data_IF_197280180159
#
_entry.id   IF_197280180159
#
_cell.length_a   1.000
_cell.length_b   1.000
_cell.length_c   1.000
_cell.angle_alpha   90.00
_cell.angle_beta   90.00
_cell.angle_gamma   90.00
#
_symmetry.space_group_name_H-M   'P 1'
#
loop_
_entity.id
_entity.type
_entity.pdbx_description
1 polymer ?
#
# COMPACT_ATOMS: atom_id res chain seq x y z
N UNK A 1 16.55 -2.40 -11.59
CA UNK A 1 16.33 -0.93 -11.97
C UNK A 1 14.93 -1.62 -12.63
N UNK A 2 13.63 -0.20 -12.33
CA UNK A 2 12.78 -0.65 -12.70
C UNK A 2 12.60 -0.83 -14.55
N UNK A 3 11.50 -1.52 -14.86
CA UNK A 3 11.39 -1.55 -16.29
C UNK A 3 10.44 -0.49 -16.93
N UNK A 4 10.60 0.36 -18.04
CA UNK A 4 9.14 1.33 -18.64
C UNK A 4 8.62 0.33 -20.29
N UNK A 5 7.16 0.60 -19.75
CA UNK A 5 6.64 -0.18 -20.38
C UNK A 5 6.94 0.74 -22.38
N UNK A 6 6.90 -0.05 -23.02
CA UNK A 6 6.79 0.68 -24.21
C UNK A 6 5.61 0.86 -24.75
N UNK A 7 6.06 2.50 -25.00
CA UNK A 7 4.69 3.49 -25.51
C UNK A 7 4.02 3.38 -26.90
N UNK A 8 5.12 2.61 -28.00
CA UNK A 8 4.56 2.35 -29.32
C UNK A 8 3.47 1.57 -29.43
N UNK A 9 2.38 1.88 -29.98
CA UNK A 9 0.94 1.68 -30.19
C UNK A 9 1.16 0.26 -30.83
N UNK A 10 0.71 -1.04 -30.23
CA UNK A 10 0.73 -2.09 -30.17
C UNK A 10 -0.95 -2.29 -31.13
N UNK A 11 -1.04 -3.21 -31.94
CA UNK A 11 -2.36 -3.50 -32.35
C UNK A 11 -3.17 -5.15 -31.62
N UNK A 12 -3.80 -4.88 -30.66
CA UNK A 12 -4.18 -5.88 -29.74
C UNK A 12 -5.84 -6.35 -29.88
N UNK A 13 -5.92 -7.86 -29.22
CA UNK A 13 -7.54 -8.29 -30.03
C UNK A 13 -7.96 -7.41 -28.98
N UNK A 14 -9.49 -7.44 -29.91
CA UNK A 14 -10.64 -6.88 -29.55
C UNK A 14 -11.03 -6.91 -27.98
N UNK A 15 -11.46 -6.32 -27.17
CA UNK A 15 -12.27 -6.94 -25.71
C UNK A 15 -13.77 -5.86 -26.14
N UNK A 16 -14.16 -6.51 -25.89
CA UNK A 16 -15.33 -6.02 -25.28
C UNK A 16 -16.75 -7.09 -24.64
N UNK A 17 -16.54 -6.64 -23.48
CA UNK A 17 -17.28 -7.47 -22.09
C UNK A 17 -18.01 -6.52 -21.11
N UNK A 18 -18.73 -7.14 -20.33
CA UNK A 18 -19.30 -5.70 -19.80
C UNK A 18 -18.56 -4.95 -18.42
N UNK A 19 -17.22 -5.30 -18.13
CA UNK A 19 -15.90 -4.68 -17.15
C UNK A 19 -14.99 -4.19 -17.72
N UNK A 20 -14.69 -5.02 -19.16
CA UNK A 20 -13.77 -4.50 -20.07
C UNK A 20 -13.58 -4.08 -21.67
N UNK A 21 -13.36 -3.33 -22.07
CA UNK A 21 -13.02 -2.98 -23.37
C UNK A 21 -12.01 -2.48 -24.31
N UNK A 22 -11.57 -3.16 -25.29
CA UNK A 22 -10.30 -2.73 -25.95
C UNK A 22 -10.56 -2.57 -27.17
N UNK A 23 -11.13 -1.43 -28.01
CA UNK A 23 -11.34 -1.01 -29.06
C UNK A 23 -10.04 -0.24 -30.10
N UNK A 24 -8.99 -0.14 -29.51
CA UNK A 24 -7.70 0.47 -30.40
C UNK A 24 -6.60 -0.52 -30.26
N UNK A 25 -5.66 0.22 -30.60
CA UNK A 25 -4.18 -0.17 -30.64
C UNK A 25 -3.71 -0.08 -28.52
N UNK A 26 -2.94 -0.13 -28.27
CA UNK A 26 -2.79 -0.07 -27.02
C UNK A 26 -1.17 0.32 -26.76
N UNK A 27 -0.56 1.52 -26.11
CA UNK A 27 -1.25 2.91 -25.86
C UNK A 27 -1.81 2.86 -26.88
N UNK A 28 -3.33 3.47 -27.03
CA UNK A 28 -4.14 4.84 -28.06
C UNK A 28 -3.56 5.62 -29.39
N UNK A 29 -3.09 5.42 -30.10
CA UNK A 29 -2.02 6.15 -31.00
C UNK A 29 -2.29 7.62 -31.06
N UNK A 30 -3.33 8.12 -30.10
CA UNK A 30 -3.73 9.70 -30.00
C UNK A 30 -3.60 9.89 -28.77
N UNK A 31 -3.06 9.01 -27.65
CA UNK A 31 -2.62 9.42 -26.50
C UNK A 31 -0.86 9.53 -26.67
N UNK A 32 -0.15 9.03 -27.71
CA UNK A 32 1.48 8.95 -27.87
C UNK A 32 1.93 10.88 -27.65
N UNK A 33 1.06 11.67 -27.76
CA UNK A 33 1.69 12.54 -27.34
C UNK A 33 1.56 13.14 -26.35
N UNK A 34 0.78 12.88 -25.41
CA UNK A 34 0.97 13.13 -23.68
C UNK A 34 1.60 12.48 -23.29
N UNK A 35 2.48 11.19 -23.54
CA UNK A 35 3.05 9.89 -23.35
C UNK A 35 4.50 10.45 -23.52
N UNK A 36 4.92 11.03 -24.63
CA UNK A 36 5.94 12.06 -25.08
C UNK A 36 6.46 13.12 -23.95
N UNK A 37 5.23 14.06 -23.78
CA UNK A 37 5.15 15.00 -23.56
C UNK A 37 5.70 14.94 -21.81
N UNK A 38 5.03 13.91 -21.06
CA UNK A 38 5.27 13.32 -19.78
C UNK A 38 6.77 13.03 -19.89
N UNK A 39 7.21 12.40 -20.39
CA UNK A 39 8.76 11.96 -20.67
C UNK A 39 9.56 12.84 -20.87
N UNK A 40 9.14 14.19 -21.59
CA UNK A 40 9.96 15.58 -21.73
C UNK A 40 9.99 16.19 -20.99
N UNK A 41 9.12 16.68 -19.93
CA UNK A 41 8.89 17.54 -18.84
C UNK A 41 9.29 16.60 -17.69
N UNK A 42 8.69 15.22 -17.12
CA UNK A 42 8.60 14.85 -15.93
C UNK A 42 10.25 13.91 -16.01
N UNK A 43 10.40 13.60 -14.47
CA UNK A 43 11.88 13.14 -14.58
C UNK A 43 11.14 11.49 -14.41
N UNK A 44 12.29 10.45 -15.37
CA UNK A 44 11.97 9.58 -15.90
C UNK A 44 11.89 8.42 -14.34
N UNK A 45 12.03 8.93 -13.40
CA UNK A 45 11.25 8.24 -12.13
C UNK A 45 9.93 7.98 -11.74
N UNK A 46 9.49 9.23 -12.69
CA UNK A 46 7.74 9.11 -13.10
C UNK A 46 7.34 8.03 -13.87
N UNK A 47 7.89 7.89 -14.45
CA UNK A 47 7.66 6.88 -15.78
C UNK A 47 7.93 5.05 -15.37
N UNK A 48 6.80 3.83 -15.75
CA UNK A 48 7.21 2.52 -15.30
C UNK A 48 5.64 2.08 -14.96
N UNK A 49 4.46 2.65 -14.89
CA UNK A 49 3.24 2.14 -15.38
C UNK A 49 3.36 2.21 -16.70
N UNK A 50 1.65 1.24 -16.65
CA UNK A 50 1.45 0.89 -17.67
C UNK A 50 1.01 2.21 -19.09
N UNK A 51 1.30 2.66 -20.12
CA UNK A 51 1.08 3.88 -20.63
C UNK A 51 -0.34 3.91 -21.26
N UNK A 52 -1.35 3.72 -20.11
CA UNK A 52 -2.59 4.08 -20.52
C UNK A 52 -2.66 6.04 -19.69
N UNK A 53 -3.59 6.64 -20.74
CA UNK A 53 -3.32 8.17 -20.37
C UNK A 53 -4.90 7.58 -19.63
N UNK A 54 -5.35 7.81 -18.86
CA UNK A 54 -6.86 8.11 -17.92
C UNK A 54 -7.37 9.67 -18.34
N UNK A 55 -8.48 9.39 -18.86
CA UNK A 55 -9.26 10.62 -18.80
C UNK A 55 -10.70 10.48 -18.00
N UNK A 56 -11.27 9.21 -17.12
CA UNK A 56 -12.01 9.21 -16.14
C UNK A 56 -12.18 7.68 -15.66
N UNK A 57 -12.73 7.84 -14.25
CA UNK A 57 -12.70 6.77 -13.68
C UNK A 57 -13.78 6.60 -13.22
N UNK A 58 -14.72 5.28 -12.74
CA UNK A 58 -16.03 4.86 -12.21
C UNK A 58 -16.06 3.88 -11.39
N UNK A 59 -15.97 3.74 -10.15
CA UNK A 59 -16.51 2.39 -8.71
C UNK A 59 -14.97 1.92 -9.35
N UNK A 60 -14.87 0.72 -9.99
CA UNK A 60 -13.62 -0.32 -10.11
C UNK A 60 -13.05 -0.01 -11.83
N UNK A 61 -13.64 0.89 -13.02
CA UNK A 61 -13.11 1.08 -13.98
C UNK A 61 -12.44 2.27 -14.03
N UNK A 62 -11.72 1.92 -15.24
CA UNK A 62 -10.36 3.29 -16.05
C UNK A 62 -10.96 3.16 -17.34
N UNK A 63 -11.11 4.57 -17.70
CA UNK A 63 -11.24 5.41 -18.68
C UNK A 63 -10.21 5.98 -19.71
N UNK A 64 -9.83 5.06 -21.45
CA UNK A 64 -9.31 7.07 -21.55
C UNK A 64 -10.86 7.63 -22.92
N UNK A 65 -9.80 8.38 -23.58
CA UNK A 65 -10.91 9.12 -24.70
C UNK A 65 -11.59 8.50 -25.53
N UNK A 66 -10.59 7.46 -25.71
CA UNK A 66 -10.81 6.65 -27.61
C UNK A 66 -11.86 4.87 -27.36
N UNK A 67 -12.30 4.90 -26.29
CA UNK A 67 -13.24 4.49 -26.02
C UNK A 67 -13.02 3.00 -25.26
N UNK A 68 -11.89 2.76 -24.84
CA UNK A 68 -11.07 1.57 -23.81
C UNK A 68 -11.71 1.74 -22.57
N UNK A 69 -11.62 0.96 -22.13
CA UNK A 69 -12.36 0.93 -20.45
C UNK A 69 -11.88 -0.67 -19.81
N UNK A 70 -10.98 -0.60 -18.78
CA UNK A 70 -10.05 -1.12 -18.25
C UNK A 70 -10.83 -1.33 -17.01
N UNK A 71 -11.20 -2.67 -16.40
CA UNK A 71 -10.96 -3.10 -15.17
C UNK A 71 -9.92 -3.26 -13.98
N UNK A 72 -9.97 -2.05 -13.30
CA UNK A 72 -8.47 -1.83 -12.53
C UNK A 72 -8.64 -2.60 -11.46
N UNK A 73 -7.27 -3.42 -11.15
CA UNK A 73 -6.89 -4.13 -10.19
C UNK A 73 -5.89 -3.78 -9.25
N UNK A 74 -5.67 -1.95 -9.56
CA UNK A 74 -4.50 -1.37 -9.03
C UNK A 74 -5.10 -0.59 -7.87
N UNK A 75 -6.68 -0.08 -7.99
CA UNK A 75 -6.80 1.27 -7.13
C UNK A 75 -6.21 2.24 -7.01
N UNK A 76 -5.75 2.98 -8.14
CA UNK A 76 -4.67 3.59 -8.20
C UNK A 76 -3.47 3.44 -6.88
N UNK A 77 -3.15 2.61 -6.90
CA UNK A 77 -2.02 1.75 -6.36
C UNK A 77 -2.46 2.53 -4.91
N UNK A 78 -3.67 1.31 -4.66
CA UNK A 78 -4.17 0.88 -3.59
C UNK A 78 -4.70 1.95 -2.62
N UNK A 79 -5.29 3.17 -3.58
CA UNK A 79 -5.99 4.40 -3.03
C UNK A 79 -7.24 4.95 -2.84
N UNK A 80 -7.80 4.01 -4.21
CA UNK A 80 -9.39 4.05 -4.53
C UNK A 80 -10.26 3.38 -3.82
N UNK A 81 -10.11 2.56 -2.36
CA UNK A 81 -10.68 2.02 -1.55
C UNK A 81 -12.16 1.92 -1.93
N UNK A 82 -12.77 3.10 -1.58
CA UNK A 82 -14.38 3.11 -1.56
C UNK A 82 -14.43 3.13 -3.30
N UNK A 83 -13.92 3.18 -4.26
CA UNK A 83 -14.19 2.88 -5.49
C UNK A 83 -13.70 4.51 -6.19
N UNK A 84 -13.63 4.75 -7.28
CA UNK A 84 -13.56 5.65 -8.32
C UNK A 84 -14.42 6.47 -8.80
N UNK A 85 -14.25 8.15 -7.98
CA UNK A 85 -15.51 9.08 -7.77
C UNK A 85 -16.76 8.26 -7.57
N UNK A 86 -16.95 7.88 -6.28
CA UNK A 86 -17.66 8.19 -5.45
C UNK A 86 -18.27 9.40 -5.28
N UNK A 87 -20.28 9.16 -5.52
CA UNK A 87 -20.85 10.70 -5.23
C UNK A 87 -20.71 11.03 -3.76
N UNK A 88 -20.56 10.32 -2.70
CA UNK A 88 -20.44 10.78 -1.44
C UNK A 88 -19.18 11.96 -1.46
N UNK A 89 -17.98 11.36 -1.73
CA UNK A 89 -16.19 11.93 -1.70
C UNK A 89 -16.88 13.13 -2.52
N UNK A 90 -16.93 13.17 -4.13
CA UNK A 90 -17.58 14.05 -5.12
C UNK A 90 -18.02 15.04 -4.17
N UNK A 91 -19.38 14.83 -3.92
CA UNK A 91 -20.09 15.87 -3.03
C UNK A 91 -19.50 16.83 -2.32
N UNK A 92 -19.25 16.22 -1.19
CA UNK A 92 -18.01 16.47 0.16
C UNK A 92 -16.90 17.70 -0.30
N UNK A 93 -16.40 16.92 -1.45
CA UNK A 93 -15.25 18.11 -2.34
C UNK A 93 -15.83 19.52 -2.16
N UNK A 94 -16.90 18.82 -3.66
CA UNK A 94 -17.59 20.73 -3.98
C UNK A 94 -18.18 21.08 -3.16
N UNK A 95 -18.83 20.69 -1.87
CA UNK A 95 -19.85 21.77 -0.78
C UNK A 95 -18.53 22.40 -0.61
N UNK A 96 -17.28 21.65 -0.32
CA UNK A 96 -16.21 22.53 0.94
C UNK A 96 -15.35 23.44 -0.11
N UNK A 97 -15.75 23.08 -1.79
CA UNK A 97 -14.87 24.15 -2.42
C UNK A 97 -15.72 25.71 -2.57
N UNK A 98 -17.53 24.96 -2.48
CA UNK A 98 -18.49 25.94 -2.60
C UNK A 98 -18.70 27.14 -1.36
N UNK A 99 -18.02 26.24 -0.39
CA UNK A 99 -17.57 27.09 1.55
C UNK A 99 -16.66 28.59 1.36
N UNK A 100 -15.43 27.98 0.28
CA UNK A 100 -14.86 28.82 -0.04
C UNK A 100 -13.46 28.37 1.50
N UNK A 101 -13.35 28.00 2.13
CA UNK A 101 -12.34 27.70 2.84
C UNK A 101 -11.35 26.39 2.10
N UNK A 102 -10.41 26.70 1.81
CA UNK A 102 -9.74 26.09 0.93
C UNK A 102 -8.24 25.67 1.94
N UNK A 103 -8.26 26.65 2.45
CA UNK A 103 -6.77 26.13 3.35
C UNK A 103 -6.91 27.30 5.08
N UNK A 104 -6.11 26.44 5.97
CA UNK A 104 -6.38 26.75 7.18
C UNK A 104 -4.62 26.59 8.24
N UNK A 105 -4.08 25.83 7.35
CA UNK A 105 -3.16 25.94 8.51
C UNK A 105 -3.41 24.87 9.82
N UNK A 106 -2.94 25.21 11.05
CA UNK A 106 -2.90 24.81 12.06
C UNK A 106 -4.52 25.43 12.79
N UNK A 107 -4.83 26.48 11.91
CA UNK A 107 -6.14 27.42 12.89
C UNK A 107 -6.91 26.08 13.00
N UNK A 108 -8.39 26.30 14.19
CA UNK A 108 -9.20 25.06 14.16
C UNK A 108 -10.43 25.59 13.42
N UNK A 109 -10.83 24.58 12.55
CA UNK A 109 -12.06 24.47 11.83
C UNK A 109 -12.93 22.93 12.34
N UNK A 110 -14.23 23.02 11.85
CA UNK A 110 -15.27 22.03 12.64
C UNK A 110 -14.55 20.83 11.44
N UNK A 111 -14.80 20.76 10.19
CA UNK A 111 -14.44 19.62 9.94
C UNK A 111 -13.69 18.49 10.13
N UNK A 112 -11.98 19.40 10.33
CA UNK A 112 -10.99 18.81 10.99
C UNK A 112 -11.27 17.80 12.36
N UNK A 113 -12.32 18.93 13.38
CA UNK A 113 -13.00 18.11 14.50
C UNK A 113 -13.55 17.22 14.04
N UNK A 114 -14.78 17.33 13.20
CA UNK A 114 -14.96 16.05 12.96
C UNK A 114 -14.09 14.97 12.66
N UNK A 115 -13.38 14.67 11.70
CA UNK A 115 -13.16 13.85 10.89
C UNK A 115 -11.97 12.86 11.95
N UNK A 116 -11.38 13.81 13.21
CA UNK A 116 -10.32 13.79 13.88
C UNK A 116 -11.22 12.55 15.21
N UNK A 117 -12.63 13.33 15.40
CA UNK A 117 -13.34 12.75 16.26
C UNK A 117 -13.50 11.58 15.63
N UNK A 118 -13.92 11.24 14.61
CA UNK A 118 -14.64 9.72 13.76
C UNK A 118 -13.63 8.99 13.87
N UNK A 119 -12.05 9.61 13.48
CA UNK A 119 -11.37 8.53 12.94
C UNK A 119 -10.89 8.07 14.93
N UNK A 120 -10.23 8.79 15.38
CA UNK A 120 -10.36 8.49 17.33
C UNK A 120 -11.43 7.73 17.93
N UNK A 121 -13.04 7.71 17.34
CA UNK A 121 -13.87 6.69 17.65
C UNK A 121 -13.96 5.07 17.03
N UNK A 122 -13.45 5.41 16.00
CA UNK A 122 -13.21 4.13 15.30
C UNK A 122 -11.77 3.57 15.30
N UNK A 123 -10.90 3.43 15.92
CA UNK A 123 -9.70 3.12 16.24
C UNK A 123 -9.81 2.51 17.57
N UNK A 124 -9.43 1.58 17.77
CA UNK A 124 -9.64 0.57 19.30
C UNK A 124 -8.86 1.61 19.92
N UNK A 125 -9.14 1.21 21.50
CA UNK A 125 -8.28 1.68 22.54
C UNK A 125 -6.90 0.83 22.30
N UNK A 126 -5.85 1.41 22.92
CA UNK A 126 -5.93 3.04 23.43
C UNK A 126 -5.55 4.20 22.30
N UNK A 127 -5.77 3.85 20.67
CA UNK A 127 -5.20 4.33 19.99
C UNK A 127 -6.49 5.69 19.88
N UNK A 128 -6.08 7.27 20.60
CA UNK A 128 -7.02 8.08 20.49
C UNK A 128 -6.99 9.39 20.42
N UNK A 129 -5.73 9.64 19.65
CA UNK A 129 -5.35 10.97 19.16
C UNK A 129 -5.09 10.49 18.15
N UNK A 130 -5.66 11.96 17.03
CA UNK A 130 -5.33 11.84 15.65
C UNK A 130 -4.12 13.20 15.43
N UNK A 131 -3.08 13.19 14.30
CA UNK A 131 -2.10 13.88 13.79
C UNK A 131 -2.53 13.77 12.41
N UNK A 132 -2.99 14.77 11.76
CA UNK A 132 -3.38 14.52 10.42
C UNK A 132 -2.25 15.20 9.23
N UNK A 133 -1.64 14.49 8.56
CA UNK A 133 -0.39 14.45 7.35
C UNK A 133 -0.98 14.70 6.58
N UNK A 134 0.03 14.74 5.36
CA UNK A 134 -0.36 15.09 3.89
C UNK A 134 0.01 13.27 3.11
N UNK A 135 1.25 13.22 3.29
CA UNK A 135 1.47 11.75 2.96
C UNK A 135 1.99 10.55 3.81
N UNK A 136 2.17 9.29 3.10
CA UNK A 136 2.49 8.41 3.75
C UNK A 136 3.93 8.23 4.25
N UNK A 137 4.47 8.83 3.79
CA UNK A 137 5.97 9.28 3.95
C UNK A 137 6.35 10.19 5.48
N UNK A 138 5.40 11.71 5.61
CA UNK A 138 5.17 11.96 6.58
C UNK A 138 4.85 11.55 7.46
N UNK A 139 3.46 10.80 7.59
CA UNK A 139 3.30 9.71 8.73
C UNK A 139 4.32 8.61 9.41
N UNK A 140 5.16 8.13 8.35
CA UNK A 140 5.97 7.21 9.13
C UNK A 140 7.14 7.63 9.45
N UNK A 141 7.84 8.96 8.88
CA UNK A 141 8.59 9.85 9.52
C UNK A 141 8.48 10.63 11.00
N UNK A 142 6.69 11.23 11.13
CA UNK A 142 6.36 11.41 12.42
C UNK A 142 5.93 10.51 13.17
N UNK A 143 5.89 9.03 12.85
CA UNK A 143 5.64 7.98 14.08
C UNK A 143 7.48 7.50 15.16
N UNK A 144 8.38 7.53 13.81
CA UNK A 144 9.63 7.54 13.90
C UNK A 144 9.95 8.71 15.01
N UNK A 145 9.64 10.15 14.81
CA UNK A 145 10.17 10.90 15.92
C UNK A 145 9.58 10.68 17.09
N UNK A 146 8.05 9.90 17.13
CA UNK A 146 7.89 10.28 18.03
C UNK A 146 8.01 8.96 19.27
N UNK A 147 8.66 7.96 18.49
CA UNK A 147 9.07 6.86 19.16
C UNK A 147 10.34 6.89 19.65
N UNK A 148 11.20 7.75 18.97
CA UNK A 148 12.65 8.12 18.90
C UNK A 148 12.56 9.28 20.49
N UNK A 149 11.81 10.22 20.33
CA UNK A 149 11.73 11.17 21.63
C UNK A 149 10.87 10.52 22.82
N UNK A 150 9.72 9.31 22.91
CA UNK A 150 9.44 8.60 23.53
C UNK A 150 10.53 7.89 24.15
N UNK A 151 11.61 7.00 23.38
CA UNK A 151 12.78 6.31 23.83
C UNK A 151 13.35 7.17 24.74
N UNK A 152 14.06 8.51 24.02
CA UNK A 152 14.71 9.31 25.25
C UNK A 152 14.30 9.57 26.01
N UNK A 153 12.67 9.99 26.47
CA UNK A 153 12.31 10.16 27.66
C UNK A 153 12.46 9.23 28.62
N UNK A 154 11.93 7.72 28.37
CA UNK A 154 11.75 6.14 28.85
C UNK A 154 12.72 5.93 29.08
N UNK A 155 14.22 6.05 28.48
CA UNK A 155 14.94 5.27 28.45
C UNK A 155 16.73 5.87 28.45
N UNK A 156 16.53 7.18 28.36
CA UNK A 156 17.34 8.22 27.89
C UNK A 156 18.25 8.16 26.45
N UNK A 157 19.31 8.65 26.29
CA UNK A 157 19.75 9.39 25.23
C UNK A 157 20.25 7.77 24.27
N UNK A 158 20.72 6.22 24.59
CA UNK A 158 20.81 5.62 23.93
C UNK A 158 19.45 4.46 23.51
N UNK A 159 18.32 4.98 23.94
CA UNK A 159 17.28 4.27 23.45
C UNK A 159 16.38 4.89 22.81
N UNK A 160 17.58 5.23 20.71
CA UNK A 160 16.48 5.97 19.80
C UNK A 160 16.72 5.12 18.74
N UNK A 161 17.14 3.63 19.25
CA UNK A 161 17.21 2.46 18.06
C UNK A 161 15.93 2.01 17.44
N UNK A 162 15.48 2.12 16.09
CA UNK A 162 14.32 1.64 15.14
C UNK A 162 14.43 0.11 14.52
N UNK A 163 13.62 -0.67 14.84
CA UNK A 163 13.77 -2.16 14.00
C UNK A 163 12.76 -1.59 13.20
N UNK A 164 13.32 -2.53 12.21
CA UNK A 164 12.54 -2.33 10.87
C UNK A 164 12.78 -3.98 10.13
N UNK A 165 11.75 -4.03 8.86
CA UNK A 165 11.78 -5.50 8.41
C UNK A 165 12.65 -5.36 6.65
N UNK A 166 13.14 -6.38 6.81
CA UNK A 166 13.99 -6.59 5.02
C UNK A 166 12.80 -6.71 4.03
N UNK A 167 12.85 -6.36 2.69
CA UNK A 167 11.53 -5.62 2.11
C UNK A 167 10.81 -4.82 2.17
N UNK A 168 10.57 -4.10 3.36
CA UNK A 168 9.74 -3.83 4.13
C UNK A 168 9.64 -1.88 3.36
N UNK A 169 8.46 -1.29 2.85
CA UNK A 169 8.49 0.05 2.47
C UNK A 169 7.35 1.13 3.00
N UNK A 170 8.15 1.99 3.39
CA UNK A 170 7.28 3.09 4.53
C UNK A 170 7.30 4.90 4.03
N UNK A 171 7.96 4.65 2.84
CA UNK A 171 8.25 5.69 1.72
C UNK A 171 9.15 6.26 0.59
N UNK A 172 9.24 7.11 0.40
CA UNK A 172 10.49 7.96 -0.43
C UNK A 172 11.34 9.40 0.14
N UNK A 173 10.99 9.90 1.16
CA UNK A 173 11.86 10.56 1.86
C UNK A 173 12.82 10.25 2.44
N UNK A 174 13.62 10.65 2.90
CA UNK A 174 14.99 10.50 3.90
C UNK A 174 15.08 9.56 4.90
N UNK A 175 14.38 9.79 6.11
CA UNK A 175 13.78 9.18 7.17
C UNK A 175 13.33 7.70 6.75
N UNK A 176 12.01 7.76 5.66
CA UNK A 176 10.89 7.12 5.25
C UNK A 176 12.23 5.41 4.29
N UNK A 177 13.21 6.36 3.90
CA UNK A 177 13.77 5.22 3.38
C UNK A 177 15.24 4.89 4.05
N UNK A 178 15.69 5.23 4.98
CA UNK A 178 15.98 4.78 6.24
C UNK A 178 15.85 3.42 7.25
N UNK A 179 14.61 3.93 7.47
CA UNK A 179 13.77 2.92 8.25
C UNK A 179 13.55 1.77 7.01
N UNK A 180 13.06 2.35 5.78
CA UNK A 180 12.73 0.94 4.88
C UNK A 180 13.85 -0.43 4.50
N UNK A 181 13.21 -1.32 4.40
CA UNK A 181 13.66 -2.39 4.21
C UNK A 181 14.50 -2.89 2.33
N UNK A 182 14.24 -1.67 1.37
CA UNK A 182 14.81 -2.16 0.22
C UNK A 182 15.99 -1.49 -0.02
N UNK A 183 17.26 -2.43 0.25
CA UNK A 183 18.43 -2.13 -0.31
C UNK A 183 18.62 -0.45 -1.56
N UNK A 184 18.42 -1.43 -2.69
CA UNK A 184 18.42 -0.74 -4.08
C UNK A 184 17.97 0.80 -3.93
N UNK A 185 16.55 1.36 -3.05
CA UNK A 185 16.13 2.21 -2.94
C UNK A 185 17.22 3.54 -1.88
N UNK A 186 17.66 3.40 -0.91
CA UNK A 186 18.50 3.50 -0.16
C UNK A 186 19.98 3.37 -0.75
N UNK A 187 20.48 3.48 -1.97
CA UNK A 187 21.79 3.72 -1.97
C UNK A 187 22.39 5.16 -1.94
N UNK A 188 21.60 6.14 -2.27
CA UNK A 188 21.59 7.35 -2.21
C UNK A 188 22.14 7.92 -1.27
N UNK A 189 21.57 7.48 0.10
CA UNK A 189 21.87 7.70 1.53
C UNK A 189 23.39 7.05 1.56
N UNK A 190 24.25 7.84 1.83
CA UNK A 190 25.58 7.52 2.01
C UNK A 190 25.84 7.28 3.91
N UNK A 191 25.39 8.04 4.48
CA UNK A 191 25.32 7.67 6.19
C UNK A 191 24.27 7.38 6.25
N UNK A 192 24.11 6.46 6.21
CA UNK A 192 22.91 5.84 6.80
C UNK A 192 22.97 5.29 8.38
N UNK A 193 21.74 5.70 8.96
CA UNK A 193 21.51 5.75 10.74
C UNK A 193 21.98 4.39 11.22
N UNK A 194 23.51 4.29 12.12
CA UNK A 194 23.43 3.08 12.66
C UNK A 194 23.02 2.71 13.65
N UNK A 195 21.48 3.35 13.94
CA UNK A 195 20.42 2.83 15.27
C UNK A 195 19.40 2.39 14.53
N UNK A 196 19.07 2.23 12.95
CA UNK A 196 18.12 1.66 12.29
C UNK A 196 18.89 -0.15 11.69
N UNK A 197 17.61 -0.56 12.59
CA UNK A 197 17.94 -2.24 12.04
C UNK A 197 17.03 -2.78 11.22
N UNK A 198 17.64 -3.34 10.22
CA UNK A 198 16.46 -4.22 9.33
C UNK A 198 16.45 -5.89 10.10
N UNK A 199 15.60 -6.32 10.37
CA UNK A 199 15.47 -8.02 10.37
C UNK A 199 14.70 -8.83 9.68
N UNK A 200 14.61 -10.12 8.98
CA UNK A 200 14.25 -10.69 8.12
C UNK A 200 12.50 -10.75 8.31
N UNK A 201 11.76 -10.62 7.06
CA UNK A 201 10.21 -10.17 7.45
C UNK A 201 10.20 -12.09 7.36
N UNK A 202 8.84 -12.59 8.33
CA UNK A 202 8.71 -13.97 8.64
C UNK A 202 7.31 -14.41 7.34
N UNK A 203 8.06 -14.46 6.15
CA UNK A 203 6.73 -14.72 5.53
C UNK A 203 6.43 -16.04 5.05
N UNK A 204 7.29 -16.83 5.50
CA UNK A 204 7.14 -18.29 5.37
C UNK A 204 7.92 -18.68 4.18
N UNK A 205 7.78 -18.29 2.85
CA UNK A 205 8.63 -18.45 1.38
C UNK A 205 9.76 -17.63 1.52
N UNK A 206 10.01 -16.42 1.82
CA UNK A 206 11.67 -16.42 1.74
C UNK A 206 12.40 -16.36 2.45
N UNK A 207 11.86 -16.07 3.89
CA UNK A 207 12.38 -16.43 4.90
C UNK A 207 11.59 -17.73 5.69
N UNK A 208 12.25 -18.95 5.93
CA UNK A 208 11.69 -19.73 5.94
C UNK A 208 11.62 -19.90 7.89
N UNK A 209 12.49 -19.57 8.48
CA UNK A 209 12.55 -19.31 9.66
C UNK A 209 11.47 -18.28 10.30
N UNK A 210 9.97 -18.51 10.46
CA UNK A 210 9.11 -17.38 11.14
C UNK A 210 8.98 -17.89 12.89
N UNK A 211 9.64 -18.04 13.14
CA UNK A 211 9.81 -18.26 14.51
C UNK A 211 10.65 -17.04 15.71
N UNK A 212 9.50 -16.52 16.68
CA UNK A 212 10.31 -15.38 17.17
C UNK A 212 11.71 -15.11 17.49
N UNK A 213 11.57 -16.52 18.19
CA UNK A 213 13.20 -16.98 18.48
C UNK A 213 14.27 -16.40 17.60
N UNK A 214 14.13 -16.60 16.09
CA UNK A 214 14.58 -15.85 14.86
C UNK A 214 15.32 -14.40 14.91
N UNK A 215 13.69 -13.87 15.44
CA UNK A 215 13.76 -12.53 15.44
C UNK A 215 15.15 -11.76 16.79
N UNK A 216 14.82 -13.17 17.80
CA UNK A 216 15.56 -12.23 18.94
C UNK A 216 17.30 -12.55 18.49
N UNK A 217 17.19 -14.00 17.96
CA UNK A 217 18.81 -14.14 17.81
C UNK A 217 19.02 -13.41 16.61
N UNK A 218 18.40 -12.76 15.83
CA UNK A 218 18.93 -11.89 14.89
C UNK A 218 19.30 -10.30 15.32
N UNK A 219 19.02 -10.03 16.15
CA UNK A 219 18.79 -8.59 17.08
C UNK A 219 20.05 -8.93 17.78
N UNK A 220 20.19 -10.42 18.73
CA UNK A 220 21.30 -10.29 19.35
C UNK A 220 22.71 -10.72 18.09
N UNK A 221 22.45 -11.59 17.51
CA UNK A 221 23.91 -10.88 16.24
C UNK A 221 24.02 -10.08 15.89
N UNK A 222 22.98 -8.89 15.49
CA UNK A 222 23.55 -7.36 15.00
C UNK A 222 23.88 -6.51 16.60
N UNK A 223 24.13 -6.73 17.51
CA UNK A 223 24.82 -6.67 18.70
C UNK A 223 23.57 -5.60 19.30
N UNK A 224 22.24 -5.36 18.92
CA UNK A 224 20.92 -4.75 19.29
C UNK A 224 20.62 -5.05 20.85
N UNK A 225 20.53 -4.38 21.81
CA UNK A 225 19.81 -4.45 23.09
C UNK A 225 18.49 -4.21 22.94
N UNK A 226 17.72 -4.47 23.83
CA UNK A 226 16.38 -4.67 23.88
C UNK A 226 16.17 -2.97 24.13
N UNK A 227 17.25 -2.55 25.23
CA UNK A 227 17.30 -1.90 26.26
C UNK A 227 17.24 -0.38 24.87
N UNK A 228 17.80 -0.12 24.00
CA UNK A 228 18.29 0.82 23.21
C UNK A 228 16.82 0.82 21.94
N UNK A 229 16.14 -0.07 21.66
CA UNK A 229 15.25 0.19 21.15
C UNK A 229 14.17 0.62 21.49
N UNK A 230 13.77 1.99 20.81
CA UNK A 230 12.85 2.70 20.71
C UNK A 230 11.54 2.33 20.40
N UNK A 231 11.48 1.98 19.18
CA UNK A 231 10.15 1.30 18.70
C UNK A 231 10.70 0.46 17.44
N UNK A 232 9.21 -0.77 17.02
CA UNK A 232 9.68 -1.61 16.05
C UNK A 232 8.59 -1.35 14.84
N UNK A 233 8.97 -0.45 13.75
CA UNK A 233 7.74 -0.01 12.64
C UNK A 233 7.65 -1.62 11.26
N UNK A 234 6.69 -2.11 10.92
CA UNK A 234 6.54 -3.00 10.50
C UNK A 234 5.35 -2.54 9.43
N UNK A 235 5.31 -2.69 8.32
CA UNK A 235 3.59 -2.99 7.80
C UNK A 235 2.97 -4.45 8.14
N UNK A 236 1.56 -3.95 7.80
CA UNK A 236 0.75 -5.23 8.78
C UNK A 236 0.88 -6.48 7.40
N UNK A 237 1.08 -6.13 6.18
CA UNK A 237 1.59 -6.93 5.47
C UNK A 237 2.67 -6.35 4.69
N UNK A 238 3.64 -6.97 3.98
CA UNK A 238 4.15 -5.87 3.28
C UNK A 238 3.85 -5.96 2.09
N UNK A 239 3.77 -4.57 1.76
CA UNK A 239 2.95 -3.75 0.31
C UNK A 239 4.37 -4.65 -0.95
N UNK A 240 5.22 -5.01 -1.06
CA UNK A 240 5.80 -5.28 -2.44
C UNK A 240 5.35 -6.45 -2.61
N UNK A 241 4.49 -7.42 -1.54
CA UNK A 241 4.63 -9.58 -1.75
C UNK A 241 3.10 -9.51 -1.03
N UNK A 242 2.09 -8.61 -0.80
CA UNK A 242 1.06 -9.04 -0.03
C UNK A 242 0.81 -9.79 1.04
N UNK A 243 2.39 -10.00 1.62
CA UNK A 243 2.99 -10.83 2.68
C UNK A 243 2.56 -10.65 3.75
N UNK A 244 2.57 -11.59 4.84
CA UNK A 244 1.05 -11.36 6.12
C UNK A 244 2.75 -12.10 7.09
N UNK A 245 2.68 -11.90 7.95
CA UNK A 245 3.55 -12.59 9.29
C UNK A 245 2.58 -13.69 9.82
N UNK A 246 2.76 -14.59 10.51
CA UNK A 246 2.33 -15.60 11.32
C UNK A 246 1.54 -14.39 12.81
N UNK A 247 0.55 -15.00 13.04
CA UNK A 247 -0.23 -14.29 13.78
C UNK A 247 0.79 -14.43 15.29
N UNK A 248 1.25 -15.52 15.47
CA UNK A 248 1.83 -16.36 16.74
C UNK A 248 2.89 -15.16 16.76
N UNK A 249 3.68 -15.04 15.86
CA UNK A 249 4.65 -14.09 15.88
C UNK A 249 4.62 -12.67 16.35
N UNK A 250 3.54 -12.25 15.46
CA UNK A 250 3.13 -10.63 15.58
C UNK A 250 2.69 -10.75 17.11
N UNK A 251 1.81 -11.57 18.05
CA UNK A 251 1.96 -11.91 18.93
C UNK A 251 2.65 -11.49 19.97
N UNK A 252 3.63 -12.31 20.01
CA UNK A 252 5.16 -12.50 20.82
C UNK A 252 6.15 -11.17 20.72
N UNK A 253 5.82 -10.79 19.10
CA UNK A 253 6.73 -9.36 18.79
C UNK A 253 6.04 -7.94 19.81
N UNK A 254 4.31 -8.36 19.71
CA UNK A 254 3.92 -7.27 20.71
C UNK A 254 4.07 -6.94 22.29
N UNK A 255 3.90 -8.99 22.60
CA UNK A 255 4.45 -8.63 24.08
C UNK A 255 5.68 -8.11 24.36
N UNK A 256 6.77 -9.12 23.60
CA UNK A 256 8.16 -8.13 23.61
C UNK A 256 8.25 -6.73 23.86
N UNK A 257 7.66 -5.84 22.81
CA UNK A 257 7.71 -4.58 22.94
C UNK A 257 6.80 -3.85 24.29
N UNK A 258 6.39 -4.63 24.59
CA UNK A 258 5.51 -4.20 26.03
C UNK A 258 6.30 -4.33 27.48
N UNK A 259 7.02 -5.46 27.45
CA UNK A 259 8.09 -5.46 28.67
C UNK A 259 9.11 -5.15 28.52
N UNK A 260 9.66 -4.67 27.34
CA UNK A 260 10.60 -3.72 27.27
C UNK A 260 10.53 -1.97 26.66
N UNK A 261 9.54 -1.47 27.27
CA UNK A 261 9.13 -0.32 26.86
C UNK A 261 9.22 0.00 25.24
N UNK A 262 9.09 -0.64 24.31
CA UNK A 262 9.53 -0.10 22.48
C UNK A 262 8.06 0.32 22.25
N UNK A 263 7.99 0.67 21.07
CA UNK A 263 6.63 1.49 20.60
C UNK A 263 6.30 0.09 19.41
N UNK A 264 5.25 -0.57 19.35
CA UNK A 264 5.01 -0.71 18.46
C UNK A 264 3.97 -0.29 17.75
N UNK A 265 4.44 0.10 16.34
CA UNK A 265 4.24 0.68 15.08
C UNK A 265 3.57 -0.08 13.96
N UNK A 266 2.18 -0.03 13.70
CA UNK A 266 1.98 -0.59 12.02
C UNK A 266 2.02 0.97 11.29
N UNK A 267 2.46 0.44 10.14
CA UNK A 267 2.03 0.90 8.87
C UNK A 267 1.07 0.05 8.25
N UNK A 268 0.05 0.84 8.51
CA UNK A 268 -1.50 0.58 7.85
C UNK A 268 -2.31 1.03 6.59
N UNK A 269 -0.53 2.34 6.08
CA UNK A 269 -0.82 3.15 4.71
C UNK A 269 -1.74 2.20 3.60
N UNK A 270 -1.33 0.99 3.15
CA UNK A 270 -1.42 0.02 2.62
C UNK A 270 -2.90 -0.76 2.96
N UNK A 271 -2.90 -1.34 4.52
CA UNK A 271 -3.87 -2.36 4.84
C UNK A 271 -5.36 -1.65 5.54
N UNK A 272 -5.11 -0.46 6.15
CA UNK A 272 -6.59 0.06 6.74
C UNK A 272 -7.19 0.41 5.82
N UNK A 273 -8.08 1.07 6.51
CA UNK A 273 -9.78 0.93 5.63
C UNK A 273 -10.02 -0.01 4.77
N UNK A 274 -11.05 -1.21 5.07
CA UNK A 274 -11.33 -2.67 4.84
C UNK A 274 -10.55 -3.12 4.12
N UNK A 275 -9.52 -2.72 3.32
CA UNK A 275 -8.50 -3.50 2.12
C UNK A 275 -8.30 -5.49 2.16
N UNK A 276 -7.87 -5.44 3.62
CA UNK A 276 -8.05 -6.41 4.26
C UNK A 276 -8.86 -7.66 4.36
N UNK A 277 -10.52 -6.99 4.48
CA UNK A 277 -11.68 -7.59 4.60
C UNK A 277 -11.85 -7.11 6.40
N UNK A 278 -11.14 -6.50 6.78
CA UNK A 278 -10.98 -5.48 8.09
C UNK A 278 -10.96 -4.48 8.04
N UNK A 279 -11.50 -3.30 9.40
CA UNK A 279 -11.13 -2.44 9.11
C UNK A 279 -9.75 -1.72 8.75
N UNK A 280 -9.17 -2.29 10.08
CA UNK A 280 -7.51 -2.46 10.08
C UNK A 280 -6.84 -3.34 9.86
N UNK A 281 -6.11 -3.58 9.38
CA UNK A 281 -4.97 -4.75 8.75
C UNK A 281 -4.65 -5.43 10.68
N UNK A 282 -4.00 -4.97 11.26
CA UNK A 282 -3.29 -5.43 12.28
C UNK A 282 -4.70 -6.71 12.63
N UNK A 283 -5.73 -5.71 13.12
CA UNK A 283 -7.01 -6.44 13.89
C UNK A 283 -6.72 -8.26 13.34
N UNK A 284 -5.92 -8.53 12.11
CA UNK A 284 -6.05 -9.79 11.90
C UNK A 284 -5.14 -10.78 12.91
N UNK A 285 -4.31 -9.76 13.49
CA UNK A 285 -3.19 -10.39 14.69
C UNK A 285 -3.64 -10.33 15.89
N UNK A 286 -4.99 -9.56 16.48
CA UNK A 286 -5.60 -9.59 17.77
C UNK A 286 -4.44 -8.75 18.72
N UNK A 287 -3.70 -8.09 17.62
CA UNK A 287 -3.04 -7.19 18.18
C UNK A 287 -3.61 -5.43 18.00
N UNK A 288 -3.28 -4.86 19.37
CA UNK A 288 -3.14 -3.21 18.69
C UNK A 288 -1.94 -2.72 19.13
N UNK A 289 -1.47 -1.55 18.39
CA UNK A 289 -0.07 -0.86 18.10
C UNK A 289 -0.05 0.19 19.35
N UNK A 290 1.02 0.64 19.26
CA UNK A 290 0.91 1.90 20.15
C UNK A 290 0.29 3.20 19.75
N UNK A 291 1.49 2.99 18.03
CA UNK A 291 0.66 3.91 16.64
C UNK A 291 0.53 2.96 15.45
N UNK A 292 -0.62 3.43 14.42
CA UNK A 292 -0.37 3.33 13.67
C UNK A 292 -0.37 4.88 12.38
N UNK A 293 0.08 4.13 11.24
CA UNK A 293 0.19 4.98 10.11
C UNK A 293 -1.00 5.17 9.41
N UNK A 294 -1.64 5.75 8.95
CA UNK A 294 -2.28 5.34 7.78
C UNK A 294 -2.10 6.80 6.32
N UNK A 295 -2.86 6.11 5.61
CA UNK A 295 -2.74 7.14 3.98
C UNK A 295 -3.92 6.56 3.23
N UNK A 296 -3.35 6.72 2.03
CA UNK A 296 -3.98 5.90 0.77
C UNK A 296 -5.73 5.98 1.25
N UNK A 297 -5.97 4.56 1.27
CA UNK A 297 -7.66 4.59 1.45
C UNK A 297 -8.21 5.34 2.72
N UNK A 298 -7.57 6.18 3.53
CA UNK A 298 -8.33 7.11 4.25
C UNK A 298 -9.37 8.42 3.37
N UNK A 299 -8.77 8.88 2.31
CA UNK A 299 -9.33 9.28 1.27
C UNK A 299 -10.19 9.15 0.39
N UNK A 300 -9.57 7.77 -0.35
CA UNK A 300 -9.70 7.29 -1.14
C UNK A 300 -10.13 8.33 -2.66
N UNK A 301 -9.11 9.28 -2.61
CA UNK A 301 -8.82 10.36 -3.25
C UNK A 301 -7.40 11.38 -2.90
N UNK A 302 -7.97 12.19 -2.39
CA UNK A 302 -7.15 13.68 -1.91
C UNK A 302 -5.58 13.05 -1.35
N UNK A 303 -5.00 13.91 -1.08
CA UNK A 303 -3.94 13.61 -0.07
C UNK A 303 -3.81 13.82 1.10
N UNK A 304 -4.47 12.89 2.06
CA UNK A 304 -4.17 12.64 3.43
C UNK A 304 -3.62 11.67 3.78
N UNK A 305 -3.25 11.93 5.17
CA UNK A 305 -2.21 10.80 5.80
C UNK A 305 -2.64 11.18 7.37
N UNK A 306 -2.54 9.73 8.22
CA UNK A 306 -2.43 10.31 9.94
C UNK A 306 -2.07 9.36 10.77
N UNK A 307 -0.80 10.10 11.62
CA UNK A 307 -0.62 8.79 12.93
C UNK A 307 -1.67 8.81 13.74
N UNK A 308 -2.13 7.91 14.59
CA UNK A 308 -3.17 7.46 15.42
C UNK A 308 -2.77 6.97 16.44
N UNK A 309 -2.65 7.23 17.63
CA UNK A 309 -2.01 6.85 18.81
C UNK A 309 -2.26 6.75 20.10
N UNK A 310 -1.92 6.23 20.60
CA UNK A 310 -2.05 6.98 22.51
C UNK A 310 -1.18 7.98 22.76
N UNK A 311 -2.11 8.79 23.39
CA UNK A 311 -2.23 10.04 24.23
C UNK A 311 -0.95 10.39 24.72
N UNK A 312 -0.12 9.65 25.34
CA UNK A 312 0.85 9.87 26.19
C UNK A 312 1.70 9.52 25.06
N UNK A 313 1.81 9.33 24.64
CA UNK A 313 2.94 9.38 23.15
C UNK A 313 2.65 10.52 21.92
N UNK A 314 1.32 11.17 21.67
CA UNK A 314 1.18 11.68 20.80
C UNK A 314 1.10 13.07 21.11
N UNK A 315 1.31 13.45 22.27
CA UNK A 315 0.85 14.64 23.43
C UNK A 315 2.64 15.01 23.78
N UNK A 316 3.50 14.22 23.23
CA UNK A 316 4.78 14.32 24.13
C UNK A 316 5.58 15.61 23.36
N UNK A 317 4.94 16.50 22.36
CA UNK A 317 5.43 17.45 21.60
C UNK A 317 4.60 18.96 22.67
N UNK A 318 5.31 19.64 23.13
CA UNK A 318 4.55 20.91 22.91
C UNK A 318 3.87 21.77 22.01
N UNK A 319 2.98 22.93 22.10
CA UNK A 319 2.34 23.17 21.35
C UNK A 319 2.95 24.11 20.00
N UNK A 320 2.94 24.01 18.93
CA UNK A 320 3.67 24.41 17.74
C UNK A 320 4.85 23.91 17.37
N UNK A 321 5.38 22.46 18.32
CA UNK A 321 6.90 21.94 18.23
C UNK A 321 6.67 21.13 17.26
N UNK A 322 5.59 20.36 16.83
CA UNK A 322 5.34 19.20 15.70
C UNK A 322 4.38 19.74 14.38
N UNK A 323 4.48 20.24 13.73
CA UNK A 323 2.80 20.59 12.80
C UNK A 323 3.83 20.96 11.40
N UNK A 324 2.48 20.40 10.71
CA UNK A 324 2.31 20.49 9.06
C UNK A 324 1.44 21.27 8.24
N UNK A 325 2.23 22.48 7.46
CA UNK A 325 1.37 22.93 6.94
C UNK A 325 0.19 23.19 6.08
N UNK A 326 0.12 21.67 5.63
CA UNK A 326 -0.61 21.23 4.70
C UNK A 326 -2.01 20.44 5.62
N UNK A 327 -1.27 20.12 6.63
CA UNK A 327 -1.97 19.32 7.71
C UNK A 327 -3.12 19.80 8.02
N UNK A 328 -4.39 18.80 7.55
CA UNK A 328 -5.38 18.87 7.90
C UNK A 328 -6.28 19.98 7.14
N UNK A 329 -6.08 19.91 5.93
CA UNK A 329 -6.59 20.56 4.63
C UNK A 329 -7.51 20.75 4.60
N UNK A 330 -8.68 21.85 4.34
CA UNK A 330 -10.40 21.63 4.42
C UNK A 330 -11.09 20.44 3.72
N UNK A 331 -10.47 20.57 2.30
CA UNK A 331 -11.09 20.04 1.02
C UNK A 331 -10.61 18.46 1.29
N UNK A 332 -9.22 17.87 1.45
CA UNK A 332 -8.71 16.94 1.74
C UNK A 332 -9.57 15.56 2.99
N UNK A 333 -9.46 16.54 4.14
CA UNK A 333 -10.23 16.41 4.84
C UNK A 333 -11.95 16.18 4.69
N UNK A 334 -13.11 16.84 4.48
CA UNK A 334 -13.96 16.37 3.81
C UNK A 334 -14.13 15.15 2.58
N UNK A 335 -12.87 15.01 2.02
CA UNK A 335 -12.83 13.75 1.45
C UNK A 335 -12.67 12.74 2.32
N UNK A 336 -11.89 12.88 2.72
CA UNK A 336 -11.52 11.39 4.18
C UNK A 336 -12.38 11.26 4.53
N UNK A 337 -13.20 12.53 5.57
CA UNK A 337 -14.51 11.84 6.48
C UNK A 337 -15.64 11.24 5.52
N UNK A 338 -15.96 11.80 4.04
CA UNK A 338 -16.78 10.82 3.20
C UNK A 338 -16.33 9.60 3.31
N UNK A 339 -14.98 9.58 2.50
CA UNK A 339 -14.28 8.58 2.03
C UNK A 339 -14.11 6.91 3.42
N UNK A 340 -14.12 7.58 4.53
CA UNK A 340 -13.85 6.90 5.61
C UNK A 340 -15.25 6.08 6.16
N UNK A 341 -16.44 7.12 6.23
CA UNK A 341 -17.85 7.03 6.49
C UNK A 341 -18.17 5.67 5.64
N UNK A 342 -17.69 6.11 4.38
CA UNK A 342 -18.11 5.21 2.89
C UNK A 342 -18.00 3.76 3.31
N UNK A 343 -16.56 3.62 3.60
CA UNK A 343 -16.17 2.12 3.77
C UNK A 343 -16.84 2.01 5.40
N UNK A 344 -16.86 2.46 6.63
CA UNK A 344 -17.31 1.75 7.56
C UNK A 344 -18.54 1.62 7.27
N UNK A 345 -19.47 2.33 7.09
CA UNK A 345 -21.27 2.39 7.35
C UNK A 345 -21.71 1.69 5.83
N UNK A 346 -21.31 1.60 4.87
CA UNK A 346 -21.28 1.33 3.37
C UNK A 346 -20.93 -0.37 3.27
N UNK A 347 -21.08 -1.35 3.86
CA UNK A 347 -20.65 -2.33 3.41
C UNK A 347 -19.24 -2.91 3.20
N UNK A 348 -18.20 -2.05 2.94
CA UNK A 348 -17.00 -2.36 2.14
C UNK A 348 -16.42 -3.14 2.56
N UNK A 349 -16.15 -3.25 3.80
CA UNK A 349 -15.22 -4.22 4.75
C UNK A 349 -15.50 -5.85 4.37
N UNK A 350 -17.14 -6.02 4.53
CA UNK A 350 -18.17 -7.07 4.25
C UNK A 350 -17.59 -7.34 2.61
N UNK A 351 -18.08 -6.59 1.79
CA UNK A 351 -17.64 -6.97 0.66
C UNK A 351 -16.19 -7.29 0.46
N UNK A 352 -15.07 -6.06 0.98
CA UNK A 352 -13.58 -6.90 0.66
C UNK A 352 -13.42 -8.27 1.22
N UNK A 353 -14.06 -8.48 2.26
CA UNK A 353 -13.85 -9.76 2.36
C UNK A 353 -14.37 -11.12 1.71
N UNK A 354 -15.79 -10.98 1.76
CA UNK A 354 -16.32 -11.56 0.49
C UNK A 354 -16.17 -12.15 -1.23
N UNK A 355 -15.56 -10.75 -1.58
CA UNK A 355 -15.10 -10.79 -2.82
C UNK A 355 -13.65 -10.76 -2.62
N UNK A 356 -12.85 -11.20 -1.38
CA UNK A 356 -11.33 -11.44 -1.37
C UNK A 356 -11.36 -13.01 -1.25
N UNK A 357 -12.41 -13.33 -0.78
CA UNK A 357 -12.08 -14.91 -0.72
C UNK A 357 -12.64 -15.58 -2.06
N UNK A 358 -13.48 -15.13 -3.24
CA UNK A 358 -13.35 -15.62 -4.50
C UNK A 358 -12.35 -15.11 -5.56
N UNK A 359 -11.66 -14.13 -5.03
CA UNK A 359 -10.25 -13.13 -5.64
C UNK A 359 -9.35 -14.53 -5.34
N UNK A 360 -8.79 -14.74 -4.21
CA UNK A 360 -8.04 -15.35 -3.54
C UNK A 360 -8.20 -17.04 -4.16
N UNK A 361 -10.08 -17.92 -4.10
CA UNK A 361 -9.54 -18.97 -4.80
C UNK A 361 -9.77 -19.33 -6.54
N UNK A 362 -9.99 -17.96 -7.08
CA UNK A 362 -9.41 -17.70 -8.60
C UNK A 362 -7.92 -17.71 -8.72
N UNK A 363 -7.16 -16.77 -8.01
CA UNK A 363 -5.64 -16.98 -7.83
C UNK A 363 -5.00 -18.03 -7.63
N UNK A 364 -5.61 -18.89 -6.66
CA UNK A 364 -4.89 -20.66 -6.45
C UNK A 364 -5.06 -21.21 -7.45
N UNK A 365 -6.22 -21.22 -8.13
CA UNK A 365 -6.41 -21.99 -9.52
C UNK A 365 -5.06 -21.60 -10.47
N UNK A 366 -5.07 -20.30 -10.39
CA UNK A 366 -3.96 -19.70 -11.39
C UNK A 366 -2.74 -20.31 -10.91
N UNK A 367 -2.42 -20.14 -9.62
CA UNK A 367 -1.21 -20.78 -8.83
C UNK A 367 -0.87 -22.22 -9.31
N UNK A 368 -1.84 -22.92 -9.16
CA UNK A 368 -1.76 -24.43 -9.29
C UNK A 368 -1.09 -24.73 -11.04
N UNK A 369 -1.84 -24.00 -11.93
CA UNK A 369 -1.81 -24.14 -13.27
C UNK A 369 -0.38 -24.08 -13.48
N UNK A 370 -0.16 -22.94 -12.85
CA UNK A 370 1.40 -22.75 -13.46
C UNK A 370 2.74 -22.33 -12.42
N UNK A 371 2.27 -23.47 -11.33
CA UNK A 371 3.62 -23.79 -9.98
C UNK A 371 4.83 -23.64 -10.69
N UNK A 372 5.56 -23.89 -12.07
CA UNK A 372 6.85 -23.85 -12.18
C UNK A 372 7.18 -22.59 -12.25
N UNK A 373 5.90 -21.22 -12.40
CA UNK A 373 6.27 -20.11 -12.66
C UNK A 373 5.93 -19.21 -11.31
N UNK A 374 4.94 -19.37 -10.57
CA UNK A 374 4.55 -19.00 -9.71
C UNK A 374 4.95 -19.52 -7.91
N UNK A 375 5.73 -19.37 -7.69
CA UNK A 375 6.46 -19.66 -6.19
C UNK A 375 5.68 -19.39 -4.99
N UNK A 376 4.57 -18.53 -4.93
CA UNK A 376 3.47 -18.17 -4.00
C UNK A 376 2.88 -17.53 -4.18
N UNK A 377 1.46 -17.48 -3.93
CA UNK A 377 0.41 -16.44 -3.62
C UNK A 377 0.32 -16.08 -2.28
N UNK A 378 0.05 -14.88 -1.85
CA UNK A 378 0.10 -14.12 -0.61
C UNK A 378 -1.39 -13.72 -0.67
N UNK A 379 -2.28 -13.41 0.66
CA UNK A 379 -3.26 -12.03 0.43
C UNK A 379 -3.91 -12.26 1.19
N UNK A 380 -5.43 -11.13 1.47
CA UNK A 380 -6.23 -11.07 2.56
C UNK A 380 -7.17 -10.20 1.91
N UNK A 381 -8.25 -10.54 1.84
CA UNK A 381 -9.38 -9.65 1.38
C UNK A 381 -8.96 -9.30 0.16
N UNK A 382 -9.30 -7.87 -0.65
CA UNK A 382 -8.97 -7.50 -2.10
C UNK A 382 -7.36 -6.94 -1.56
N UNK A 383 -6.48 -7.92 -1.25
CA UNK A 383 -4.90 -7.68 -1.93
C UNK A 383 -4.48 -9.30 -1.75
N UNK A 384 -3.98 -8.94 -2.98
CA UNK A 384 -3.36 -10.36 -3.41
C UNK A 384 -1.48 -10.33 -4.01
N UNK A 385 -0.71 -11.06 -3.61
CA UNK A 385 0.26 -11.03 -4.61
C UNK A 385 0.80 -12.50 -5.53
N UNK A 386 1.32 -12.46 -6.57
CA UNK A 386 1.33 -13.93 -7.22
C UNK A 386 3.33 -13.37 -7.43
N UNK A 387 3.50 -14.11 -6.79
CA UNK A 387 5.26 -14.45 -6.34
C UNK A 387 5.88 -14.93 -7.62
N UNK A 388 6.41 -14.64 -9.10
CA UNK A 388 6.75 -14.92 -10.03
C UNK A 388 8.28 -14.79 -9.85
N UNK A 389 8.78 -16.61 -10.47
CA UNK A 389 9.62 -17.08 -9.83
C UNK A 389 10.30 -17.97 -10.94
N UNK A 390 11.60 -17.88 -11.18
CA UNK A 390 12.44 -18.65 -12.02
C UNK A 390 12.51 -20.60 -11.90
N UNK A 391 12.10 -20.96 -12.91
CA UNK A 391 11.54 -22.27 -13.09
C UNK A 391 12.30 -23.07 -11.93
N UNK A 392 12.31 -24.08 -11.15
CA UNK A 392 12.83 -24.83 -10.38
C UNK A 392 13.55 -23.95 -8.80
N UNK A 393 13.02 -22.84 -8.54
CA UNK A 393 13.54 -22.18 -7.27
C UNK A 393 12.85 -20.76 -6.50
N UNK A 394 13.21 -20.12 -6.22
CA UNK A 394 12.86 -19.19 -5.44
C UNK A 394 13.28 -17.87 -5.99
N UNK A 395 13.46 -17.53 -6.98
CA UNK A 395 14.62 -16.84 -7.22
C UNK A 395 13.45 -15.54 -7.77
N UNK A 396 13.06 -13.87 -7.82
CA UNK A 396 12.25 -13.75 -8.63
C UNK A 396 12.52 -13.37 -9.76
N UNK A 397 11.45 -13.63 -10.45
CA UNK A 397 11.09 -13.64 -12.71
C UNK A 397 10.50 -12.40 -12.50
N UNK A 398 11.07 -10.98 -12.28
CA UNK A 398 10.88 -9.51 -12.72
C UNK A 398 10.03 -9.49 -14.09
N UNK A 399 11.08 -10.55 -14.92
CA UNK A 399 11.04 -10.60 -16.65
C UNK A 399 9.59 -10.92 -16.73
N UNK A 400 8.97 -11.93 -15.95
CA UNK A 400 8.01 -12.76 -16.56
C UNK A 400 6.91 -11.96 -15.66
N UNK A 401 6.92 -11.17 -14.58
CA UNK A 401 6.29 -10.39 -14.09
C UNK A 401 5.75 -9.44 -14.78
N UNK A 402 6.81 -8.31 -15.54
CA UNK A 402 6.44 -7.33 -16.04
C UNK A 402 6.09 -7.54 -17.80
N UNK A 403 6.25 -8.92 -18.25
CA UNK A 403 5.43 -9.49 -19.44
C UNK A 403 4.07 -9.64 -19.12
N UNK A 404 3.74 -10.17 -17.92
CA UNK A 404 1.92 -10.57 -17.17
C UNK A 404 1.24 -9.71 -17.10
N UNK A 405 2.13 -8.09 -16.83
CA UNK A 405 1.36 -6.85 -16.76
C UNK A 405 1.56 -6.32 -17.94
N UNK A 406 1.92 -6.23 -18.86
CA UNK A 406 1.87 -5.89 -20.33
C UNK A 406 0.77 -6.34 -20.79
N UNK A 407 0.78 -7.97 -20.67
CA UNK A 407 -0.61 -8.98 -21.33
C UNK A 407 -1.99 -8.34 -20.76
N UNK A 408 -1.89 -8.21 -19.19
CA UNK A 408 -2.90 -7.90 -18.86
C UNK A 408 -3.41 -6.41 -19.17
N UNK A 409 -2.75 -5.37 -19.16
CA UNK A 409 -3.30 -4.30 -19.55
C UNK A 409 -3.84 -3.89 -21.21
N UNK A 410 -3.22 -4.99 -21.87
CA UNK A 410 -3.26 -5.45 -23.37
C UNK A 410 -5.25 -5.89 -23.47
N UNK A 411 -5.06 -6.92 -22.76
CA UNK A 411 -6.65 -7.54 -22.31
C UNK A 411 -7.99 -6.45 -21.83
N UNK A 412 -7.28 -4.91 -21.71
CA UNK A 412 -8.55 -4.30 -20.52
C UNK A 412 -7.83 -4.47 -18.85
N UNK A 413 -7.60 -5.57 -18.09
CA UNK A 413 -7.22 -5.61 -16.88
C UNK A 413 -6.01 -4.94 -16.47
N UNK A 414 -6.24 -3.63 -15.66
CA UNK A 414 -5.37 -2.93 -15.24
C UNK A 414 -4.77 -3.04 -13.93
N UNK A 415 -3.83 -3.82 -13.91
CA UNK A 415 -2.21 -3.67 -12.93
C UNK A 415 -1.35 -2.89 -13.16
N UNK A 416 -0.78 -1.92 -11.82
CA UNK A 416 0.57 -1.49 -11.53
C UNK A 416 1.56 -2.43 -12.10
N UNK A 417 2.65 -1.75 -12.46
CA UNK A 417 3.73 -2.37 -12.03
C UNK A 417 4.25 -3.42 -11.47
N UNK A 418 4.97 -4.45 -11.48
CA UNK A 418 5.62 -5.21 -10.66
C UNK A 418 6.56 -4.66 -9.85
N UNK A 419 6.01 -5.17 -8.40
CA UNK A 419 7.13 -4.81 -7.15
C UNK A 419 7.46 -6.01 -6.08
N UNK A 420 7.61 -5.85 -5.26
CA UNK A 420 8.36 -6.92 -4.12
C UNK A 420 9.93 -7.15 -4.83
N UNK A 421 10.77 -7.57 -4.37
CA UNK A 421 11.89 -8.61 -4.14
C UNK A 421 11.99 -9.05 -5.74
N UNK A 422 12.99 -8.03 -6.55
CA UNK A 422 13.45 -8.19 -7.50
C UNK A 422 12.58 -8.15 -8.87
N UNK A 423 11.73 -7.06 -8.21
CA UNK A 423 10.32 -6.76 -9.43
C UNK A 423 9.74 -8.15 -9.28
N UNK A 424 9.41 -9.29 -9.25
CA UNK A 424 8.87 -10.63 -9.25
C UNK A 424 7.55 -10.58 -8.78
N UNK A 425 6.82 -9.81 -8.22
CA UNK A 425 5.51 -9.94 -7.67
C UNK A 425 4.30 -8.98 -8.21
N UNK A 426 3.33 -9.66 -9.51
CA UNK A 426 2.13 -9.17 -10.03
C UNK A 426 0.85 -9.30 -8.63
N UNK A 427 1.17 -7.64 -8.47
CA UNK A 427 0.37 -7.35 -7.52
C UNK A 427 -1.34 -6.89 -7.39
N UNK A 428 -2.56 -7.49 -6.89
CA UNK A 428 -3.41 -7.01 -7.31
C UNK A 428 -3.84 -6.79 -6.00
N UNK A 429 -5.04 -5.63 -6.38
CA UNK A 429 -5.78 -5.03 -5.66
C UNK A 429 -7.24 -3.98 -6.02
N UNK A 430 -7.66 -4.58 -6.16
CA UNK A 430 -8.90 -3.64 -6.77
C UNK A 430 -9.96 -2.75 -5.68
N UNK A 431 -10.43 -1.66 -6.30
CA UNK A 431 -11.56 -0.98 -5.37
C UNK A 431 -12.63 -1.73 -4.60
N UNK A 432 -12.36 -1.71 -3.57
CA UNK A 432 -13.37 -2.45 -2.26
C UNK A 432 -14.99 -2.48 -2.97
N UNK A 433 -15.30 -2.00 -3.80
CA UNK A 433 -16.78 -2.05 -4.57
C UNK A 433 -17.09 -2.67 -5.89
N UNK A 434 -15.82 -4.05 -5.41
CA UNK A 434 -15.94 -4.73 -7.30
C UNK A 434 -16.94 -5.71 -6.76
N UNK A 435 -17.31 -6.54 -7.99
CA UNK A 435 -18.43 -7.28 -7.67
C UNK A 435 -18.20 -8.60 -8.22
N UNK A 436 -18.47 -10.12 -7.37
CA UNK A 436 -18.37 -11.13 -7.74
C UNK A 436 -17.79 -11.00 -9.65
N UNK A 437 -19.04 -10.34 -10.48
CA UNK A 437 -18.75 -11.03 -11.38
C UNK A 437 -17.69 -10.10 -12.28
N UNK A 438 -16.93 -8.99 -12.20
CA UNK A 438 -16.16 -8.58 -12.28
C UNK A 438 -14.17 -9.31 -11.84
N UNK A 439 -14.39 -9.46 -10.53
CA UNK A 439 -13.48 -10.24 -10.61
C UNK A 439 -13.51 -11.73 -10.86
N UNK A 440 -14.24 -12.74 -11.03
CA UNK A 440 -14.05 -13.31 -12.27
C UNK A 440 -13.84 -13.21 -13.19
N UNK A 441 -14.35 -12.55 -13.64
CA UNK A 441 -13.81 -12.03 -15.43
C UNK A 441 -12.83 -11.39 -15.14
N UNK A 442 -11.97 -10.69 -14.41
CA UNK A 442 -10.71 -10.31 -13.97
C UNK A 442 -9.56 -11.29 -13.96
N UNK A 443 -10.14 -12.61 -13.38
CA UNK A 443 -9.26 -13.52 -12.79
C UNK A 443 -9.46 -14.54 -14.25
N UNK A 444 -10.15 -14.41 -15.17
CA UNK A 444 -9.74 -15.20 -16.62
C UNK A 444 -9.14 -14.31 -17.34
N UNK A 445 -8.77 -13.17 -17.38
CA UNK A 445 -8.15 -12.19 -17.88
C UNK A 445 -6.81 -12.31 -17.65
N UNK A 446 -6.29 -12.37 -16.06
CA UNK A 446 -5.02 -12.65 -15.83
C UNK A 446 -4.58 -13.59 -16.29
N UNK A 447 -5.32 -14.98 -16.18
CA UNK A 447 -4.94 -16.48 -16.50
C UNK A 447 -4.67 -16.16 -17.59
N UNK A 448 -5.44 -15.61 -19.01
CA UNK A 448 -5.02 -15.56 -19.94
C UNK A 448 -3.27 -14.60 -20.56
N UNK A 449 -3.49 -13.68 -19.61
CA UNK A 449 -2.32 -13.13 -19.68
C UNK A 449 -1.23 -13.90 -19.02
N UNK A 450 -1.08 -14.54 -18.13
CA UNK A 450 0.25 -15.54 -17.75
C UNK A 450 0.17 -16.94 -18.85
N UNK A 451 -0.51 -17.26 -19.19
CA UNK A 451 -0.67 -18.75 -19.86
C UNK A 451 0.12 -17.83 -21.54
N UNK A 452 0.07 -16.58 -21.72
CA UNK A 452 0.53 -15.93 -22.92
C UNK A 452 2.09 -15.75 -23.13
N UNK A 453 2.16 -15.19 -21.28
CA UNK A 453 3.49 -14.26 -21.13
C UNK A 453 4.11 -15.70 -21.02
N UNK A 454 4.11 -16.82 -20.23
CA UNK A 454 4.60 -17.85 -20.14
C UNK A 454 5.17 -18.83 -21.25
N UNK A 455 4.05 -18.91 -22.62
CA UNK A 455 3.99 -19.51 -23.69
C UNK A 455 5.71 -18.75 -24.36
N UNK A 456 5.67 -17.44 -24.18
CA UNK A 456 6.44 -16.22 -24.89
C UNK A 456 8.34 -16.47 -23.97
N UNK A 457 8.06 -16.54 -22.92
CA UNK A 457 8.94 -16.76 -21.99
C UNK A 457 9.91 -17.99 -21.91
N UNK A 458 8.96 -19.38 -22.40
CA UNK A 458 9.63 -20.55 -22.32
C UNK A 458 9.87 -20.66 -24.09
N UNK A 459 10.13 -19.95 -24.84
CA UNK A 459 9.99 -20.01 -26.37
C UNK A 459 11.69 -18.89 -26.65
N UNK A 460 11.88 -18.77 -25.94
CA UNK A 460 13.42 -17.66 -25.45
C UNK A 460 14.53 -18.39 -24.61
#
# INVERSE_FOLDING_TARGET
MGKAFDCTPKVVKRVDTEFRKIVTPIPAPESVPVLETLRRCEPVSMTGQPPIVWDRADGFQVYDRFGNMWLDWSSGVLVTNAGHAPKEIKQAIVDQVEKGLLHNYCFPNAERAVLAEYLSKIAPAPLKKVFLLTTGSEATECAVKLARTHGLKAGGPEKIGIVSFEGGFHGRTLGAQMIGGIPSLKQWIVNLDPDIHQVPFPDGFRTRDTSFDFFLKTLADKGVKPGRVAGVILETFQGGGASFAPTEYIQALAKWCREHNILLIFDEIQAAFGRTGKLFGFEHYGVVPDLMCCGKGISSSLPVAAVIGRADVMDIYGPAEMTSTHSGNPICVAAALASVKKIVEGGLIENARAMGDILLEGLQQIAKRHAGIVGALHGRGLVAGLHMVRRGGKEPDGDIAFSIVEKAFQKGLLLFAPVGFGGGTVKIAPPLTITKEAILEGVAALGEAIDEASAEHAAR
#
